data_IF_810141865436
#
_entry.id   IF_810141865436
#
_cell.length_a   1.000
_cell.length_b   1.000
_cell.length_c   1.000
_cell.angle_alpha   90.00
_cell.angle_beta   90.00
_cell.angle_gamma   90.00
#
_symmetry.space_group_name_H-M   'P 1'
#
loop_
_entity.id
_entity.type
_entity.pdbx_description
1 polymer ?
#
# COMPACT_ATOMS: atom_id res chain seq x y z
N UNK A 1 7.18 -53.25 12.32
CA UNK A 1 8.77 -52.40 12.43
C UNK A 1 8.46 -51.33 11.60
N UNK A 2 7.86 -49.98 11.62
CA UNK A 2 7.78 -49.47 10.31
C UNK A 2 9.39 -48.56 10.76
N UNK A 3 10.14 -48.64 9.44
CA UNK A 3 11.56 -48.09 9.12
C UNK A 3 11.37 -46.57 9.39
N UNK A 4 12.44 -46.00 9.92
CA UNK A 4 12.68 -44.95 10.23
C UNK A 4 12.51 -44.01 9.45
N UNK A 5 11.85 -42.72 9.34
CA UNK A 5 11.60 -41.80 8.17
C UNK A 5 12.94 -41.31 7.85
N UNK A 6 13.79 -41.21 7.27
CA UNK A 6 14.85 -40.70 6.88
C UNK A 6 14.36 -38.76 7.24
N UNK A 7 15.03 -38.23 8.17
CA UNK A 7 14.99 -36.94 8.21
C UNK A 7 15.81 -36.59 6.83
N UNK A 8 15.58 -35.57 5.84
CA UNK A 8 15.91 -34.99 4.79
C UNK A 8 16.65 -33.66 5.50
N UNK A 9 17.87 -33.83 5.17
CA UNK A 9 18.68 -32.84 5.52
C UNK A 9 18.79 -32.04 4.10
N UNK A 10 19.19 -30.93 4.48
CA UNK A 10 19.10 -29.80 3.63
C UNK A 10 20.69 -29.74 2.94
N UNK A 11 21.06 -29.90 1.55
CA UNK A 11 21.96 -29.41 1.09
C UNK A 11 22.72 -28.28 0.89
N UNK A 12 23.91 -28.10 1.11
CA UNK A 12 24.38 -26.67 0.75
C UNK A 12 23.98 -25.57 0.10
N UNK A 13 23.48 -26.45 -0.92
CA UNK A 13 22.95 -26.05 -2.08
C UNK A 13 21.26 -25.19 -1.65
N UNK A 14 20.45 -26.13 -0.67
CA UNK A 14 19.70 -25.84 -1.02
C UNK A 14 19.14 -24.72 0.38
N UNK A 15 20.20 -25.10 1.28
CA UNK A 15 20.58 -24.05 2.25
C UNK A 15 20.72 -22.44 1.56
N UNK A 16 21.68 -22.32 0.63
CA UNK A 16 22.29 -20.78 0.29
C UNK A 16 21.00 -20.16 -0.65
N UNK A 17 20.04 -21.07 -1.70
CA UNK A 17 18.76 -20.50 -1.89
C UNK A 17 17.82 -19.91 -1.32
N UNK A 18 17.56 -21.11 0.26
CA UNK A 18 16.89 -20.27 1.19
C UNK A 18 17.32 -18.89 1.83
N UNK A 19 18.82 -18.99 2.13
CA UNK A 19 19.40 -17.08 2.62
C UNK A 19 18.72 -16.35 1.36
N UNK A 20 19.30 -16.88 -0.05
CA UNK A 20 18.98 -15.81 -1.16
C UNK A 20 17.47 -15.61 -1.22
N UNK A 21 16.79 -16.25 -0.76
CA UNK A 21 15.34 -16.07 -1.32
C UNK A 21 14.40 -15.33 0.35
N UNK A 22 15.18 -15.32 1.26
CA UNK A 22 14.85 -14.34 3.03
C UNK A 22 15.59 -13.17 2.33
N UNK A 23 16.99 -12.83 1.45
CA UNK A 23 17.52 -11.41 1.18
C UNK A 23 16.17 -10.98 0.26
N UNK A 24 16.11 -11.74 -0.69
CA UNK A 24 15.01 -11.21 -1.34
C UNK A 24 13.51 -10.79 -1.06
N UNK A 25 13.60 -11.50 -0.36
CA UNK A 25 11.92 -11.08 0.70
C UNK A 25 12.07 -9.60 1.55
N UNK A 26 13.68 -9.55 1.88
CA UNK A 26 13.50 -8.25 2.89
C UNK A 26 13.99 -7.22 1.82
N UNK A 27 14.35 -7.23 0.84
CA UNK A 27 14.08 -6.21 -0.21
C UNK A 27 13.25 -5.85 -1.09
N UNK A 28 12.12 -7.14 -0.81
CA UNK A 28 10.43 -6.84 -1.60
C UNK A 28 9.76 -5.98 -0.24
N UNK A 29 10.13 -6.48 1.02
CA UNK A 29 9.72 -6.18 2.10
C UNK A 29 9.78 -4.09 2.39
N UNK A 30 11.25 -3.90 2.23
CA UNK A 30 11.59 -2.81 2.10
C UNK A 30 11.00 -1.65 0.61
N UNK A 31 10.94 -2.39 -0.04
CA UNK A 31 10.12 -1.55 -1.33
C UNK A 31 8.74 -1.34 -1.22
N UNK A 32 8.46 -2.42 -0.26
CA UNK A 32 6.81 -2.01 0.32
C UNK A 32 6.04 -0.98 1.05
N UNK A 33 7.26 -1.14 1.30
CA UNK A 33 7.27 0.17 2.96
C UNK A 33 7.77 1.23 2.46
N UNK A 34 8.48 1.18 0.93
CA UNK A 34 8.87 2.51 0.89
C UNK A 34 7.57 3.47 -0.07
N UNK A 35 6.88 2.36 -0.87
CA UNK A 35 5.83 2.90 -1.51
C UNK A 35 4.50 3.42 -0.47
N UNK A 36 4.49 2.10 0.77
CA UNK A 36 3.41 2.53 1.23
C UNK A 36 3.65 4.25 2.33
N UNK A 37 4.95 4.40 2.88
CA UNK A 37 5.10 5.71 2.79
C UNK A 37 5.07 7.51 1.90
N UNK A 38 5.18 6.68 0.34
CA UNK A 38 4.57 7.63 -0.57
C UNK A 38 3.27 7.56 -0.80
N UNK A 39 2.50 6.78 -0.51
CA UNK A 39 0.76 6.77 -0.86
C UNK A 39 0.57 7.51 0.43
N UNK A 40 1.10 7.04 1.49
CA UNK A 40 0.34 7.83 3.44
C UNK A 40 1.19 9.33 2.98
N UNK A 41 2.24 9.98 2.62
CA UNK A 41 2.36 11.20 2.06
C UNK A 41 1.51 11.87 1.23
N UNK A 42 0.73 11.15 -0.06
CA UNK A 42 0.14 11.57 -1.07
C UNK A 42 -1.17 12.07 -0.29
N UNK A 43 -1.63 10.84 0.16
CA UNK A 43 -3.22 10.91 1.45
C UNK A 43 -3.01 12.22 2.02
N UNK A 44 -1.75 12.09 2.37
CA UNK A 44 -2.01 13.29 3.59
C UNK A 44 -1.87 14.62 2.82
N UNK A 45 -1.81 14.90 1.69
CA UNK A 45 -1.90 16.69 0.42
C UNK A 45 -2.97 16.33 0.06
N UNK A 46 -3.77 15.01 0.32
CA UNK A 46 -5.64 15.11 -1.01
C UNK A 46 -6.59 14.75 0.24
N UNK A 47 -7.70 14.69 -0.46
CA UNK A 47 -8.44 14.38 -0.02
C UNK A 47 -8.30 12.64 -0.07
N UNK A 48 -9.12 11.87 1.28
CA UNK A 48 -8.80 10.37 0.98
C UNK A 48 -9.12 9.44 1.98
N UNK A 49 -9.29 8.32 2.18
CA UNK A 49 -9.67 7.50 3.02
C UNK A 49 -8.98 6.15 3.35
N UNK A 50 -8.77 5.41 4.50
CA UNK A 50 -8.43 4.08 4.18
C UNK A 50 -9.17 3.30 4.63
N UNK A 51 -9.82 2.03 3.83
CA UNK A 51 -10.56 1.09 3.77
C UNK A 51 -10.47 0.14 5.22
N UNK A 52 -11.54 -0.76 5.20
CA UNK A 52 -10.87 -1.31 6.54
C UNK A 52 -10.16 -2.80 5.42
N UNK A 53 -9.14 -3.53 7.04
CA UNK A 53 -8.45 -4.49 6.11
C UNK A 53 -9.47 -5.85 5.44
N UNK A 54 -9.15 -6.35 4.40
CA UNK A 54 -9.98 -7.38 3.79
C UNK A 54 -9.45 -8.61 4.47
N UNK A 55 -10.02 -9.80 4.21
CA UNK A 55 -9.22 -11.17 4.80
C UNK A 55 -8.10 -11.48 5.10
N UNK A 56 -7.30 -10.76 3.56
CA UNK A 56 -6.12 -11.08 3.43
C UNK A 56 -5.26 -10.28 4.40
N UNK A 57 -5.62 -9.24 5.21
CA UNK A 57 -5.05 -8.29 6.30
C UNK A 57 -5.03 -7.22 5.44
N UNK A 58 -4.84 -6.76 3.77
CA UNK A 58 -4.52 -5.92 3.50
C UNK A 58 -5.49 -4.51 3.41
N UNK A 59 -5.01 -2.86 3.37
CA UNK A 59 -6.31 -2.32 3.51
C UNK A 59 -6.38 -1.83 1.93
N UNK A 60 -6.94 -1.02 1.70
CA UNK A 60 -7.45 -0.36 0.21
C UNK A 60 -7.27 1.10 0.90
N UNK A 61 -6.43 2.27 -0.09
CA UNK A 61 -6.10 3.48 -0.16
C UNK A 61 -6.41 4.10 -0.85
N UNK A 62 -7.93 5.19 -0.65
CA UNK A 62 -8.21 5.46 -1.52
C UNK A 62 -8.03 6.73 -1.66
N UNK A 63 -7.27 7.92 -2.79
CA UNK A 63 -7.01 9.30 -2.73
C UNK A 63 -8.24 9.61 -4.12
N UNK A 64 -8.59 10.98 -3.46
CA UNK A 64 -9.43 12.02 -4.05
C UNK A 64 -8.59 12.84 -4.88
N UNK A 65 -8.55 12.25 -5.87
CA UNK A 65 -7.51 13.63 -6.77
C UNK A 65 -8.34 14.33 -8.03
N UNK A 66 -8.28 15.86 -8.23
CA UNK A 66 -8.69 16.32 -9.35
C UNK A 66 -9.09 15.39 -10.98
N UNK A 67 -7.80 14.35 -11.24
CA UNK A 67 -8.13 13.38 -12.27
C UNK A 67 -9.00 12.00 -12.01
N UNK A 68 -9.37 12.10 -10.58
CA UNK A 68 -10.52 10.95 -10.13
C UNK A 68 -10.03 10.19 -8.66
N UNK A 69 -10.54 9.26 -8.51
CA UNK A 69 -10.02 8.35 -7.32
C UNK A 69 -9.01 7.28 -7.75
N UNK A 70 -7.65 7.47 -6.98
CA UNK A 70 -6.90 6.71 -6.91
C UNK A 70 -7.01 5.45 -5.99
N UNK A 71 -6.58 4.38 -6.41
CA UNK A 71 -6.92 3.38 -4.93
C UNK A 71 -5.42 2.57 -5.15
N UNK A 72 -4.84 2.35 -3.98
CA UNK A 72 -4.11 1.42 -3.73
C UNK A 72 -4.51 0.23 -2.59
N UNK A 73 -3.71 -0.82 -2.19
CA UNK A 73 -3.40 -1.45 -1.46
C UNK A 73 -2.27 -1.61 -0.29
N UNK A 74 -2.36 -1.10 0.85
CA UNK A 74 -1.58 -1.38 1.73
C UNK A 74 -1.37 -2.67 2.70
N UNK A 75 -0.23 -3.36 2.81
CA UNK A 75 0.01 -4.59 3.41
C UNK A 75 -0.07 -4.13 5.26
N UNK A 76 -0.57 -4.87 5.99
CA UNK A 76 -1.11 -5.15 7.48
C UNK A 76 0.13 -4.26 8.46
N UNK A 77 1.75 -4.63 8.13
CA UNK A 77 2.97 -4.62 8.58
C UNK A 77 3.10 -2.67 8.94
N UNK A 78 2.52 -2.19 7.56
CA UNK A 78 2.65 -0.86 6.53
C UNK A 78 1.45 0.32 7.31
N UNK A 79 0.43 -0.88 8.07
CA UNK A 79 -0.96 0.26 8.25
C UNK A 79 -0.02 1.25 9.34
N UNK A 80 0.51 1.53 10.25
CA UNK A 80 0.89 2.13 11.32
C UNK A 80 1.14 3.55 10.62
N UNK A 81 1.70 3.52 9.24
CA UNK A 81 2.35 5.01 8.37
C UNK A 81 0.54 5.95 8.36
N UNK A 82 -0.23 5.33 8.19
CA UNK A 82 -1.69 5.63 8.06
C UNK A 82 -2.85 5.76 9.36
N UNK A 83 -2.24 5.85 10.59
CA UNK A 83 -2.55 6.05 11.85
C UNK A 83 -2.99 7.39 11.87
N UNK A 84 -2.15 8.14 11.75
CA UNK A 84 -2.50 10.06 11.63
C UNK A 84 -3.60 10.42 11.07
N UNK A 85 -3.94 9.47 10.00
CA UNK A 85 -4.94 10.16 8.68
C UNK A 85 -6.39 9.63 9.12
N UNK A 86 -6.14 8.10 10.27
CA UNK A 86 -7.81 7.65 11.04
C UNK A 86 -7.95 8.24 11.71
N UNK A 87 -6.99 9.03 12.88
CA UNK A 87 -7.06 9.80 14.00
C UNK A 87 -7.85 11.31 13.50
N UNK A 88 -7.07 11.92 12.33
CA UNK A 88 -7.87 13.27 11.61
C UNK A 88 -9.38 12.72 10.74
N UNK A 89 -9.52 11.24 10.54
CA UNK A 89 -11.31 11.08 10.25
C UNK A 89 -11.71 10.65 11.35
N UNK A 90 -11.25 10.34 12.52
CA UNK A 90 -11.57 10.30 13.88
C UNK A 90 -12.17 11.65 14.50
N UNK A 91 -11.27 12.60 14.47
CA UNK A 91 -11.09 13.82 14.68
C UNK A 91 -12.91 14.57 14.43
N UNK A 92 -12.61 14.31 12.37
CA UNK A 92 -13.45 15.18 12.12
C UNK A 92 -14.80 14.50 11.91
N UNK A 93 -15.10 13.63 12.06
CA UNK A 93 -16.58 12.74 12.90
C UNK A 93 -17.65 13.89 13.73
N UNK A 94 -16.19 14.82 14.38
CA UNK A 94 -17.01 15.44 15.51
C UNK A 94 -17.11 16.83 15.28
N UNK A 95 -16.22 17.79 13.62
CA UNK A 95 -16.55 19.07 13.22
C UNK A 95 -15.88 19.15 11.79
N UNK A 96 -16.42 19.49 11.07
CA UNK A 96 -16.83 19.86 9.57
C UNK A 96 -15.93 21.41 9.28
N UNK A 97 -15.16 21.46 9.66
CA UNK A 97 -14.21 22.96 8.41
C UNK A 97 -13.09 22.53 8.14
N UNK A 98 -12.50 22.27 6.75
CA UNK A 98 -11.34 22.13 6.39
C UNK A 98 -10.77 23.46 6.39
N UNK A 99 -9.64 23.76 7.06
CA UNK A 99 -8.62 25.22 6.68
C UNK A 99 -8.59 25.47 5.25
N UNK A 100 -8.76 26.64 4.82
CA UNK A 100 -8.53 27.01 3.39
C UNK A 100 -7.28 26.74 3.12
N UNK A 101 -6.24 25.99 2.34
CA UNK A 101 -4.90 26.29 2.00
C UNK A 101 -4.61 27.08 1.46
N UNK A 102 -3.37 27.31 1.48
CA UNK A 102 -2.83 29.06 0.91
C UNK A 102 -3.04 29.03 -0.42
N UNK A 103 -2.22 29.74 -1.52
CA UNK A 103 -2.08 29.87 -2.69
C UNK A 103 -1.31 28.75 -3.10
N UNK A 104 -0.05 28.69 -2.47
CA UNK A 104 1.28 28.13 -2.74
C UNK A 104 1.04 26.77 -2.27
N UNK A 105 -0.24 26.16 -1.55
CA UNK A 105 -0.40 24.99 -1.23
C UNK A 105 -1.40 24.28 -2.46
N UNK A 106 -2.06 25.22 -3.21
CA UNK A 106 -2.63 25.30 -4.53
C UNK A 106 -1.78 24.45 -5.45
N UNK A 107 -1.09 25.37 -5.85
CA UNK A 107 0.15 24.86 -7.11
C UNK A 107 1.00 23.40 -6.84
N UNK A 108 1.53 23.78 -5.56
CA UNK A 108 2.03 21.86 -5.54
C UNK A 108 1.21 21.21 -5.50
N UNK A 109 -0.53 21.72 -4.99
CA UNK A 109 -1.11 20.32 -5.25
C UNK A 109 -1.31 19.94 -6.63
N UNK A 110 -1.41 21.26 -7.85
CA UNK A 110 -1.94 21.15 -8.94
C UNK A 110 -0.17 20.17 -9.97
N UNK A 111 0.86 20.32 -9.34
CA UNK A 111 2.00 19.60 -9.76
C UNK A 111 1.68 18.44 -9.26
N UNK A 112 1.20 18.27 -8.02
CA UNK A 112 1.40 16.67 -7.38
C UNK A 112 0.28 15.98 -8.17
N UNK A 113 -0.74 16.34 -8.10
CA UNK A 113 -1.90 15.85 -9.09
C UNK A 113 -1.80 15.51 -10.56
N UNK A 114 -1.05 16.22 -11.54
CA UNK A 114 -0.19 16.24 -12.51
C UNK A 114 0.50 14.85 -12.57
N UNK A 115 1.17 14.80 -11.87
CA UNK A 115 2.43 13.35 -11.34
C UNK A 115 1.52 12.34 -10.80
N UNK A 116 0.55 12.88 -10.08
CA UNK A 116 -0.26 11.59 -9.73
C UNK A 116 -1.40 10.87 -10.89
N UNK A 117 -1.74 11.83 -11.89
CA UNK A 117 -2.64 11.05 -13.02
C UNK A 117 -1.73 10.60 -14.03
N UNK A 118 -0.06 11.08 -13.97
CA UNK A 118 0.63 10.44 -14.81
C UNK A 118 0.93 8.73 -14.79
N UNK A 119 1.22 8.79 -13.01
CA UNK A 119 1.32 7.42 -12.07
C UNK A 119 0.12 6.72 -12.62
N UNK A 120 -0.97 7.48 -12.70
CA UNK A 120 -2.37 6.23 -12.76
C UNK A 120 -2.39 5.99 -13.85
N UNK A 121 -2.41 6.63 -15.16
CA UNK A 121 -2.46 6.68 -16.70
C UNK A 121 -1.00 5.33 -16.98
N UNK A 122 0.00 5.66 -16.22
CA UNK A 122 1.20 4.44 -16.93
C UNK A 122 1.58 3.23 -16.41
N UNK A 123 0.41 3.10 -15.05
CA UNK A 123 0.44 1.79 -14.06
C UNK A 123 0.69 0.65 -15.31
N UNK A 124 1.99 0.00 -15.22
CA UNK A 124 2.43 -1.26 -16.16
C UNK A 124 1.10 -2.30 -15.17
N UNK A 125 0.37 -3.14 -15.54
CA UNK A 125 -0.98 -3.85 -15.43
C UNK A 125 -0.58 -5.22 -14.51
N UNK A 126 0.73 -4.93 -13.89
CA UNK A 126 1.00 -6.48 -13.38
C UNK A 126 -0.06 -6.70 -12.19
N UNK A 127 -1.25 -6.92 -12.42
CA UNK A 127 -1.89 -8.27 -12.11
C UNK A 127 -3.68 -8.09 -12.14
N UNK A 128 -4.18 -9.31 -12.54
CA UNK A 128 -4.91 -9.62 -13.29
C UNK A 128 -5.41 -9.20 -11.74
N UNK A 129 -6.66 -8.39 -12.02
CA UNK A 129 -8.10 -8.91 -10.61
C UNK A 129 -8.85 -10.06 -11.47
N UNK A 130 -8.96 -11.23 -11.08
CA UNK A 130 -9.33 -12.71 -11.19
C UNK A 130 -10.61 -12.27 -10.75
N UNK A 131 -11.71 -11.82 -11.54
CA UNK A 131 -12.97 -11.51 -11.31
C UNK A 131 -13.57 -12.92 -11.20
N UNK A 132 -13.44 -13.65 -10.08
CA UNK A 132 -14.65 -14.70 -10.29
C UNK A 132 -15.76 -14.18 -10.14
N UNK A 133 -16.32 -14.26 -11.29
CA UNK A 133 -18.34 -14.37 -11.06
C UNK A 133 -18.39 -15.88 -11.46
N UNK A 134 -18.75 -16.97 -10.77
CA UNK A 134 -19.31 -18.16 -10.77
C UNK A 134 -20.85 -17.27 -10.66
N UNK A 135 -22.16 -17.81 -11.54
CA UNK A 135 -23.53 -17.27 -11.38
C UNK A 135 -23.80 -16.99 -12.69
#
# INVERSE_FOLDING_TARGET
PRPPRRSRSWTTRELRLVDRLAEVHAELDAAQRERAGLIAYVLRLHAGSVGAPGPDGWSPVHVDTAAGRLTWRVAPEDADLFQEQEAAVRARGRTRTLPVGTAGDRERSVETLTRLSFLHLHRRPNRPTRNNRGG
#
